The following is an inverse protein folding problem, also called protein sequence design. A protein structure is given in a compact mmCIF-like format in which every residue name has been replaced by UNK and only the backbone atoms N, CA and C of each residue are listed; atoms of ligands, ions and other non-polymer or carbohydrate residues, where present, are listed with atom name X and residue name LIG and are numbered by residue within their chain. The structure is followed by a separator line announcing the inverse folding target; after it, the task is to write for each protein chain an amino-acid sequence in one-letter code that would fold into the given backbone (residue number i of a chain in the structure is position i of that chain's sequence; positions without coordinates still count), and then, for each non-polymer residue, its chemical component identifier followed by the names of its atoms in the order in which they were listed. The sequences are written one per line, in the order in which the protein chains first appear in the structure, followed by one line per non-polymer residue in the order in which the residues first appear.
data_IF_919269835132
#
_entry.id   IF_919269835132
#
_cell.length_a   1.000
_cell.length_b   1.000
_cell.length_c   1.000
_cell.angle_alpha   90.00
_cell.angle_beta   90.00
_cell.angle_gamma   90.00
#
_symmetry.space_group_name_H-M   'P 1'
#
loop_
_entity.id
_entity.type
_entity.pdbx_description
1 polymer ?
#
# COMPACT_ATOMS: atom_id res chain seq x y z
N UNK A 1 -17.52 11.23 10.35
CA UNK A 1 -17.39 10.84 9.27
C UNK A 1 -16.12 10.65 8.99
N UNK A 2 -15.82 9.19 8.46
CA UNK A 2 -14.26 8.44 8.86
C UNK A 2 -13.68 9.09 7.44
N UNK A 3 -12.51 9.74 6.98
CA UNK A 3 -12.03 9.96 5.77
C UNK A 3 -10.55 8.89 5.72
N UNK A 4 -10.52 8.59 5.13
CA UNK A 4 -9.43 7.30 4.17
C UNK A 4 -8.27 7.61 3.37
N UNK A 5 -7.07 8.02 3.74
CA UNK A 5 -6.15 8.65 2.75
C UNK A 5 -5.09 6.48 2.62
N UNK A 6 -5.06 5.83 1.03
CA UNK A 6 -4.59 4.92 0.43
C UNK A 6 -3.22 5.64 0.12
N UNK A 7 -2.23 4.36 0.38
CA UNK A 7 -0.55 4.74 -0.15
C UNK A 7 -0.24 3.41 -0.49
N UNK A 8 0.74 2.99 -1.85
CA UNK A 8 1.06 1.69 -2.19
C UNK A 8 2.21 1.45 -1.84
N UNK A 9 2.29 -0.01 -1.67
CA UNK A 9 3.74 -0.31 -1.75
C UNK A 9 4.14 -1.66 -2.67
N UNK A 10 4.89 -1.04 -3.81
CA UNK A 10 4.96 -1.91 -5.36
C UNK A 10 6.17 -3.16 -4.97
N UNK A 11 6.99 -3.28 -3.79
CA UNK A 11 7.84 -4.52 -3.42
C UNK A 11 6.75 -5.53 -2.68
N UNK A 12 5.43 -5.50 -2.70
CA UNK A 12 5.35 -6.98 -1.71
C UNK A 12 5.85 -8.16 -2.69
N UNK A 13 5.99 -9.21 -1.84
CA UNK A 13 6.51 -10.70 -2.28
C UNK A 13 5.47 -11.28 -3.42
N UNK A 14 4.48 -10.69 -3.12
CA UNK A 14 2.85 -11.37 -3.85
C UNK A 14 2.88 -10.70 -5.51
N UNK A 15 3.28 -9.84 -5.38
CA UNK A 15 3.08 -9.09 -6.59
C UNK A 15 4.31 -9.20 -7.61
N UNK A 16 5.97 -9.42 -6.84
CA UNK A 16 6.71 -9.77 -7.58
C UNK A 16 6.49 -11.18 -8.25
N UNK A 17 5.88 -12.12 -7.35
CA UNK A 17 5.69 -13.28 -8.04
C UNK A 17 4.15 -13.32 -9.33
N UNK A 18 3.44 -12.10 -8.65
CA UNK A 18 2.26 -12.41 -10.43
C UNK A 18 2.54 -11.40 -11.25
N UNK A 19 4.00 -10.59 -11.15
CA UNK A 19 4.70 -10.14 -12.58
C UNK A 19 5.52 -11.07 -12.96
N UNK A 20 6.21 -11.75 -12.29
CA UNK A 20 7.03 -12.06 -13.14
C UNK A 20 6.40 -13.45 -13.64
N UNK A 21 5.08 -14.52 -12.59
CA UNK A 21 4.29 -15.41 -13.55
C UNK A 21 3.62 -14.94 -14.92
N UNK A 22 3.19 -13.63 -14.90
CA UNK A 22 2.61 -12.61 -16.23
C UNK A 22 3.90 -12.23 -17.35
N UNK A 23 4.66 -12.33 -16.29
CA UNK A 23 6.12 -12.10 -17.95
C UNK A 23 6.34 -13.40 -18.23
N UNK A 24 6.25 -14.26 -17.73
CA UNK A 24 6.87 -15.67 -18.28
C UNK A 24 5.31 -15.82 -19.08
N UNK A 25 4.13 -16.33 -18.79
CA UNK A 25 3.12 -16.41 -19.36
C UNK A 25 3.08 -15.95 -21.01
N UNK A 26 3.21 -14.36 -21.11
CA UNK A 26 3.53 -13.25 -22.69
C UNK A 26 4.67 -13.63 -22.97
N UNK A 27 5.82 -14.08 -22.56
CA UNK A 27 7.13 -14.62 -23.22
C UNK A 27 6.92 -16.33 -23.77
N UNK A 28 6.04 -17.13 -23.23
CA UNK A 28 5.71 -18.43 -23.90
C UNK A 28 4.75 -18.47 -24.82
N UNK A 29 3.50 -16.90 -24.65
CA UNK A 29 2.90 -17.39 -26.03
C UNK A 29 3.30 -16.70 -27.33
N UNK A 30 4.67 -15.26 -26.74
CA UNK A 30 6.03 -15.09 -27.95
C UNK A 30 6.55 -16.22 -28.84
N UNK A 31 6.79 -17.29 -27.36
CA UNK A 31 7.56 -17.87 -28.16
C UNK A 31 6.87 -18.94 -28.77
N UNK A 32 5.89 -19.43 -28.50
CA UNK A 32 4.83 -20.21 -29.13
C UNK A 32 4.11 -19.76 -30.41
N UNK A 33 4.32 -18.49 -30.64
CA UNK A 33 3.88 -18.14 -31.63
C UNK A 33 4.83 -17.74 -33.08
N UNK A 34 6.31 -17.86 -32.17
CA UNK A 34 7.78 -17.89 -33.06
C UNK A 34 7.87 -18.99 -33.69
N UNK A 35 7.66 -19.96 -32.32
CA UNK A 35 7.38 -21.27 -32.94
C UNK A 35 6.83 -22.16 -33.73
N UNK A 36 5.61 -21.65 -34.29
CA UNK A 36 4.50 -21.79 -35.47
C UNK A 36 3.63 -22.95 -34.55
N UNK A 37 3.58 -23.14 -33.18
CA UNK A 37 3.04 -23.74 -32.26
C UNK A 37 1.15 -23.19 -32.77
N UNK A 38 -0.10 -23.73 -31.66
CA UNK A 38 -1.12 -23.92 -32.17
C UNK A 38 -1.52 -22.71 -31.60
N UNK A 39 -2.50 -21.93 -32.36
CA UNK A 39 -3.23 -20.46 -31.77
C UNK A 39 -2.99 -20.57 -31.02
N UNK A 40 -4.04 -21.35 -30.54
CA UNK A 40 -5.26 -21.26 -29.39
C UNK A 40 -4.26 -21.46 -28.29
N UNK A 41 -3.09 -22.01 -28.11
CA UNK A 41 -1.93 -22.09 -27.02
C UNK A 41 -1.15 -20.18 -26.51
N UNK A 42 -0.87 -20.22 -27.59
CA UNK A 42 -0.49 -18.96 -27.75
C UNK A 42 -1.60 -17.63 -27.47
N UNK A 43 -2.34 -17.76 -27.78
CA UNK A 43 -3.62 -17.15 -27.64
C UNK A 43 -4.43 -17.01 -26.05
N UNK A 44 -4.06 -18.46 -25.63
CA UNK A 44 -4.27 -18.28 -24.41
C UNK A 44 -3.65 -17.88 -23.15
N UNK A 45 -2.40 -18.36 -23.44
CA UNK A 45 -1.16 -18.02 -22.66
C UNK A 45 -1.06 -16.43 -22.40
N UNK A 46 -1.22 -15.49 -23.75
CA UNK A 46 -1.27 -14.21 -23.58
C UNK A 46 -2.42 -13.42 -22.94
N UNK A 47 -3.84 -14.53 -22.97
CA UNK A 47 -4.46 -14.31 -21.97
C UNK A 47 -4.73 -14.07 -20.88
N UNK A 48 -3.97 -15.00 -20.54
CA UNK A 48 -3.43 -15.04 -18.84
C UNK A 48 -2.45 -14.24 -18.46
N UNK A 49 -1.33 -13.94 -19.22
CA UNK A 49 -0.69 -13.13 -18.93
C UNK A 49 -1.38 -11.77 -18.74
N UNK A 50 -2.10 -10.99 -19.53
CA UNK A 50 -2.79 -9.79 -19.31
C UNK A 50 -3.74 -9.57 -18.21
N UNK A 51 -4.85 -10.85 -17.65
CA UNK A 51 -5.51 -10.81 -16.74
C UNK A 51 -4.61 -10.74 -15.55
N UNK A 52 -3.16 -11.17 -15.35
CA UNK A 52 -2.25 -11.22 -14.67
C UNK A 52 -2.02 -9.96 -14.38
N UNK A 53 -1.65 -9.58 -15.32
CA UNK A 53 -1.55 -7.86 -15.02
C UNK A 53 -2.59 -7.11 -14.56
N UNK A 54 -3.68 -7.65 -15.12
CA UNK A 54 -4.84 -6.85 -15.17
C UNK A 54 -5.46 -6.70 -13.94
N UNK A 55 -5.06 -7.92 -12.83
CA UNK A 55 -5.88 -8.42 -11.14
C UNK A 55 -4.87 -7.53 -10.76
N UNK A 56 -3.59 -7.45 -10.85
CA UNK A 56 -2.71 -6.66 -10.34
C UNK A 56 -2.61 -5.07 -10.26
N UNK A 57 -3.58 -4.55 -11.59
CA UNK A 57 -3.32 -3.34 -11.48
C UNK A 57 -5.07 -2.67 -10.57
N UNK A 58 -5.92 -4.31 -10.48
CA UNK A 58 -7.28 -4.12 -9.91
C UNK A 58 -6.46 -4.56 -8.37
N UNK A 59 -5.89 -4.77 -7.49
CA UNK A 59 -5.79 -4.96 -6.33
C UNK A 59 -4.68 -3.96 -6.05
N UNK A 60 -3.69 -3.35 -6.71
CA UNK A 60 -3.14 -1.89 -6.44
C UNK A 60 -4.13 -0.70 -6.35
N UNK A 61 -5.42 -1.03 -6.62
CA UNK A 61 -6.23 -0.24 -6.34
C UNK A 61 -7.05 -0.17 -5.10
N UNK A 62 -6.39 -1.09 -4.13
CA UNK A 62 -7.80 -1.52 -2.84
C UNK A 62 -6.97 -1.31 -2.13
N UNK A 63 -5.98 -2.03 -1.59
CA UNK A 63 -5.40 -1.95 0.36
C UNK A 63 -3.90 -2.38 1.33
N UNK A 64 -3.31 -1.64 0.23
CA UNK A 64 -1.95 -1.84 0.81
C UNK A 64 -1.80 -0.88 2.53
N UNK A 65 -2.41 0.36 2.24
CA UNK A 65 -1.98 1.16 3.42
C UNK A 65 -3.39 2.11 3.47
N UNK A 66 -3.81 2.34 4.71
CA UNK A 66 -5.59 2.24 4.89
C UNK A 66 -5.01 3.25 6.43
N UNK A 67 -5.53 4.86 6.37
CA UNK A 67 -5.52 5.35 7.54
C UNK A 67 -6.92 5.71 7.46
N UNK A 68 -7.63 5.42 8.51
CA UNK A 68 -9.16 5.61 9.00
C UNK A 68 -8.97 6.37 10.03
N UNK A 69 -9.96 7.26 9.72
CA UNK A 69 -9.74 8.19 11.54
C UNK A 69 -11.35 8.46 11.78
N UNK A 70 -11.78 8.72 13.13
CA UNK A 70 -12.88 9.14 13.43
C UNK A 70 -13.08 10.60 14.20
N UNK A 71 -13.82 10.77 15.17
CA UNK A 71 -13.76 12.01 16.40
C UNK A 71 -12.77 11.70 17.12
N UNK A 72 -12.31 10.69 17.91
CA UNK A 72 -11.57 10.35 19.02
C UNK A 72 -10.62 9.59 18.87
N UNK A 73 -10.61 8.88 17.68
CA UNK A 73 -9.48 7.58 17.26
C UNK A 73 -9.27 7.71 16.02
N UNK A 74 -7.87 7.00 15.86
CA UNK A 74 -7.17 6.89 14.41
C UNK A 74 -6.63 5.07 14.31
N UNK A 75 -7.36 4.64 13.35
CA UNK A 75 -6.43 3.08 12.95
C UNK A 75 -5.57 3.09 11.63
N UNK A 76 -4.98 3.07 11.95
CA UNK A 76 -3.77 2.57 10.51
C UNK A 76 -3.34 1.23 10.19
N UNK A 77 -3.87 0.85 8.85
CA UNK A 77 -2.88 -0.41 8.35
C UNK A 77 -2.29 -0.08 7.80
N UNK A 78 -0.79 -0.53 8.16
CA UNK A 78 0.20 -0.37 7.56
C UNK A 78 1.10 -1.69 6.97
N UNK A 79 1.40 -1.35 5.48
CA UNK A 79 1.62 -2.55 4.89
C UNK A 79 2.99 -3.30 5.60
N UNK A 80 2.98 -4.74 5.89
CA UNK A 80 4.05 -5.15 6.39
C UNK A 80 4.05 -5.46 8.20
N UNK A 81 3.07 -4.12 8.88
CA UNK A 81 2.84 -4.36 10.19
C UNK A 81 1.56 -4.56 10.94
N UNK A 82 1.53 -4.77 12.39
CA UNK A 82 0.03 -5.02 12.72
C UNK A 82 -0.69 -4.11 12.37
N UNK A 83 -2.40 -3.97 12.15
CA UNK A 83 -3.19 -2.90 12.24
C UNK A 83 -2.92 -2.43 13.79
N UNK A 84 -2.95 -1.12 13.58
CA UNK A 84 -2.75 -0.32 15.09
C UNK A 84 -3.58 1.17 15.19
N UNK A 85 -4.33 0.71 16.30
CA UNK A 85 -5.42 1.95 16.17
C UNK A 85 -4.97 2.54 17.84
N UNK A 86 -5.04 3.43 17.94
CA UNK A 86 -5.12 4.68 18.99
C UNK A 86 -6.49 5.98 19.50
N UNK A 87 -6.00 6.21 20.40
CA UNK A 87 -6.78 7.42 20.69
C UNK A 87 -6.27 8.65 20.42
N UNK A 88 -6.58 10.12 19.77
CA UNK A 88 -6.25 11.16 19.70
C UNK A 88 -5.47 11.58 21.06
N UNK A 89 -6.24 11.72 22.46
CA UNK A 89 -5.89 11.74 23.44
C UNK A 89 -4.51 10.95 24.11
N UNK A 90 -4.25 9.79 23.53
CA UNK A 90 -3.03 9.02 24.05
C UNK A 90 -1.93 9.23 23.11
N UNK A 91 -1.55 10.69 22.40
CA UNK A 91 -0.67 10.79 21.46
C UNK A 91 0.30 11.96 22.18
N UNK A 92 1.27 11.19 22.52
CA UNK A 92 2.47 12.31 23.11
C UNK A 92 2.76 13.18 22.57
N UNK A 93 3.70 12.71 20.95
CA UNK A 93 4.61 13.40 20.49
C UNK A 93 4.36 13.24 18.78
N UNK A 94 4.56 14.19 18.37
CA UNK A 94 4.09 14.00 16.67
C UNK A 94 5.04 14.95 15.90
N UNK A 95 6.36 14.39 14.99
CA UNK A 95 7.70 14.69 14.54
C UNK A 95 7.40 14.28 13.11
N UNK A 96 7.07 15.37 12.89
CA UNK A 96 7.75 15.53 11.00
C UNK A 96 9.35 15.50 10.89
N UNK A 97 9.77 15.10 10.39
CA UNK A 97 11.41 14.82 10.29
C UNK A 97 11.75 14.52 8.37
N UNK A 98 12.73 14.94 7.88
CA UNK A 98 13.65 15.07 6.81
C UNK A 98 13.70 13.19 6.41
N UNK A 99 13.72 12.63 7.99
CA UNK A 99 13.87 11.21 7.38
C UNK A 99 12.17 10.09 7.12
N UNK A 100 11.10 11.09 8.12
CA UNK A 100 9.80 10.32 8.16
C UNK A 100 8.93 11.67 9.39
N UNK A 101 7.66 10.85 9.31
CA UNK A 101 6.97 11.17 10.38
C UNK A 101 7.14 9.83 11.39
N UNK A 102 7.26 10.29 12.94
CA UNK A 102 7.21 9.64 14.38
C UNK A 102 6.43 10.32 15.19
N UNK A 103 5.67 9.27 15.79
CA UNK A 103 4.47 9.30 16.35
C UNK A 103 4.72 8.54 17.94
N UNK A 104 4.62 9.35 18.53
CA UNK A 104 4.72 8.35 20.21
C UNK A 104 3.50 8.34 20.43
N UNK A 105 3.47 7.36 20.91
CA UNK A 105 1.49 6.81 22.16
C UNK A 105 2.30 6.21 23.01
N UNK A 106 0.85 6.42 24.11
CA UNK A 106 1.33 5.70 25.39
C UNK A 106 1.03 4.16 25.23
N UNK A 107 1.67 3.60 25.73
CA UNK A 107 1.95 2.05 26.03
C UNK A 107 1.64 1.48 24.62
N UNK A 108 2.18 1.99 23.43
CA UNK A 108 2.26 1.55 22.29
C UNK A 108 4.25 1.82 21.62
N UNK A 109 4.88 1.25 20.76
CA UNK A 109 5.70 1.06 19.69
C UNK A 109 5.63 2.56 19.26
N UNK A 110 6.73 3.25 19.40
CA UNK A 110 6.94 4.56 18.52
C UNK A 110 6.42 4.02 16.99
N UNK A 111 5.48 4.64 16.26
CA UNK A 111 5.14 4.57 15.02
C UNK A 111 6.03 5.25 14.00
N UNK A 112 6.88 4.83 13.34
CA UNK A 112 7.80 5.17 12.19
C UNK A 112 7.34 5.11 10.53
N UNK A 113 6.90 5.84 10.19
CA UNK A 113 6.81 6.50 8.87
C UNK A 113 7.92 6.95 7.96
N UNK A 114 8.86 6.20 7.10
CA UNK A 114 9.53 6.83 6.36
C UNK A 114 9.24 7.38 5.10
N UNK A 115 9.65 8.34 4.78
CA UNK A 115 10.13 9.05 3.13
C UNK A 115 10.26 7.70 2.14
N UNK A 116 10.97 6.65 2.86
CA UNK A 116 11.20 5.95 1.87
C UNK A 116 9.90 4.86 1.53
N UNK A 117 9.36 4.72 2.07
CA UNK A 117 8.14 4.23 1.71
C UNK A 117 6.42 5.26 1.29
N UNK A 118 6.58 6.13 1.72
CA UNK A 118 5.38 7.23 1.92
C UNK A 118 5.64 8.15 1.30
N UNK A 119 4.45 9.38 0.59
CA UNK A 119 4.80 10.08 -0.17
C UNK A 119 5.06 11.14 0.84
N UNK A 120 5.71 12.89 0.26
CA UNK A 120 5.80 13.53 1.44
C UNK A 120 4.30 14.47 1.59
N UNK A 121 3.57 14.63 0.64
CA UNK A 121 2.29 14.70 1.04
C UNK A 121 1.30 14.06 1.86
N UNK A 122 1.90 12.68 1.81
CA UNK A 122 0.09 11.68 2.68
C UNK A 122 1.05 12.04 4.23
N UNK A 123 2.20 12.15 4.24
CA UNK A 123 2.45 12.70 5.70
C UNK A 123 2.65 13.89 6.27
N UNK A 124 2.58 14.87 5.52
CA UNK A 124 2.28 16.54 5.88
C UNK A 124 0.83 15.90 5.96
N UNK A 125 -0.04 15.64 5.23
CA UNK A 125 -1.51 15.48 5.67
C UNK A 125 -1.83 14.31 6.49
N UNK A 126 -1.70 13.55 7.37
CA UNK A 126 -1.26 12.74 8.07
C UNK A 126 -0.59 13.63 9.83
N UNK A 127 -0.14 14.13 9.62
CA UNK A 127 0.82 15.18 10.47
C UNK A 127 -0.12 16.17 10.59
N UNK A 128 -0.69 16.99 9.64
CA UNK A 128 -1.82 17.82 9.60
C UNK A 128 -3.08 17.03 10.68
N UNK A 129 -3.78 16.17 10.12
CA UNK A 129 -4.66 15.51 10.41
C UNK A 129 -4.40 15.33 12.16
N UNK A 130 -3.47 14.57 12.33
CA UNK A 130 -3.04 14.02 13.99
C UNK A 130 -2.83 15.58 15.01
N UNK A 131 -2.40 16.72 14.56
CA UNK A 131 -2.58 17.76 15.12
C UNK A 131 -3.48 18.70 15.13
N UNK A 132 -3.93 18.67 14.63
CA UNK A 132 -5.50 19.11 14.55
C UNK A 132 -6.34 18.28 15.55
N UNK A 133 -6.54 16.78 15.38
CA UNK A 133 -7.40 16.19 15.69
C UNK A 133 -6.91 15.93 18.00
N UNK A 134 -5.73 15.88 18.00
CA UNK A 134 -4.95 16.05 19.06
C UNK A 134 -5.22 17.45 19.83
N UNK A 135 -5.17 19.05 19.05
CA UNK A 135 -5.80 19.81 19.69
C UNK A 135 -6.98 20.22 19.57
N UNK A 136 -7.82 19.32 19.66
CA UNK A 136 -9.40 18.91 19.69
C UNK A 136 -10.04 18.45 20.82
N UNK A 137 -9.22 17.31 21.40
CA UNK A 137 -9.25 16.51 22.57
C UNK A 137 -8.87 17.17 23.92
#
# INVERSE_FOLDING_TARGET
MQRTINIRNLNSPKYRFLTAAGAILILAALMSWWMGGPDYVSYTAAALGVTSFTALSLEGFTSANSVSYGGESMTMKLLGNKTMGFLFSEIQEIHLQEQGLLIRVKEMEDIKLSRKRYTSESLEELTRILKDKKAKQ
#
